data_IF_349006616202
#
_entry.id   IF_349006616202
#
_cell.length_a   1.000
_cell.length_b   1.000
_cell.length_c   1.000
_cell.angle_alpha   90.00
_cell.angle_beta   90.00
_cell.angle_gamma   90.00
#
_symmetry.space_group_name_H-M   'P 1'
#
loop_
_entity.id
_entity.type
_entity.pdbx_description
1 polymer ?
#
# COMPACT_ATOMS: atom_id res chain seq x y z
N UNK A 1 -7.34 -8.87 -50.36
CA UNK A 1 -6.81 -7.19 -49.38
C UNK A 1 -8.23 -7.41 -49.02
N UNK A 2 -8.55 -6.94 -48.02
CA UNK A 2 -7.61 -6.61 -46.86
C UNK A 2 -8.28 -7.10 -45.40
N UNK A 3 -8.40 -7.86 -44.74
CA UNK A 3 -8.87 -8.10 -43.53
C UNK A 3 -8.37 -7.02 -42.45
N UNK A 4 -9.43 -6.20 -42.15
CA UNK A 4 -9.22 -4.72 -41.14
C UNK A 4 -9.17 -5.64 -39.45
N UNK A 5 -8.01 -5.93 -39.27
CA UNK A 5 -7.90 -6.27 -37.79
C UNK A 5 -7.19 -5.55 -37.19
N UNK A 6 -8.65 -5.09 -36.30
CA UNK A 6 -8.74 -4.35 -35.19
C UNK A 6 -7.89 -3.79 -34.28
N UNK A 7 -7.20 -2.80 -34.40
CA UNK A 7 -5.82 -2.41 -33.42
C UNK A 7 -6.23 -2.37 -31.64
N UNK A 8 -6.70 -4.04 -31.42
CA UNK A 8 -7.16 -4.53 -30.00
C UNK A 8 -6.22 -5.77 -29.26
N UNK A 9 -5.15 -5.60 -30.24
CA UNK A 9 -4.24 -6.86 -29.34
C UNK A 9 -2.67 -5.97 -29.06
N UNK A 10 -2.18 -4.60 -28.88
CA UNK A 10 -1.58 -4.11 -28.44
C UNK A 10 -1.33 -4.35 -26.58
N UNK A 11 -2.61 -4.28 -26.30
CA UNK A 11 -3.07 -4.10 -24.83
C UNK A 11 -2.68 -5.16 -23.71
N UNK A 12 -3.11 -6.20 -23.87
CA UNK A 12 -2.84 -7.14 -23.51
C UNK A 12 -1.52 -7.69 -23.08
N UNK A 13 -0.40 -7.99 -24.35
CA UNK A 13 0.79 -8.25 -24.25
C UNK A 13 1.70 -7.10 -23.68
N UNK A 14 1.64 -6.08 -23.90
CA UNK A 14 2.52 -5.12 -23.44
C UNK A 14 3.51 -5.22 -22.48
N UNK A 15 3.17 -5.79 -21.24
CA UNK A 15 4.05 -6.26 -20.46
C UNK A 15 4.38 -7.58 -20.10
N UNK A 16 4.58 -7.98 -21.26
CA UNK A 16 5.18 -9.87 -21.18
C UNK A 16 6.48 -9.81 -20.80
N UNK A 17 7.28 -8.86 -21.43
CA UNK A 17 8.90 -8.81 -21.57
C UNK A 17 9.14 -8.22 -19.97
N UNK A 18 8.22 -7.83 -19.31
CA UNK A 18 8.33 -7.29 -17.96
C UNK A 18 8.17 -8.22 -16.64
N UNK A 19 7.06 -8.83 -16.71
CA UNK A 19 6.24 -9.76 -15.90
C UNK A 19 6.72 -10.76 -14.99
N UNK A 20 7.64 -11.39 -16.06
CA UNK A 20 8.49 -12.19 -15.36
C UNK A 20 9.85 -11.88 -14.86
N UNK A 21 10.53 -10.68 -14.62
CA UNK A 21 11.69 -10.18 -13.88
C UNK A 21 11.34 -10.29 -12.76
N UNK A 22 12.57 -10.51 -12.20
CA UNK A 22 12.61 -11.27 -10.37
C UNK A 22 12.66 -9.51 -9.82
N UNK A 23 12.09 -9.41 -8.43
CA UNK A 23 11.33 -7.89 -8.22
C UNK A 23 12.98 -7.24 -7.86
N UNK A 24 13.04 -5.74 -8.18
CA UNK A 24 14.55 -5.39 -7.83
C UNK A 24 14.26 -5.26 -6.20
N UNK A 25 15.09 -5.46 -5.15
CA UNK A 25 15.85 -5.40 -4.19
C UNK A 25 16.44 -3.89 -4.03
N UNK A 26 16.40 -3.01 -3.30
CA UNK A 26 16.58 -1.51 -3.05
C UNK A 26 18.27 -1.89 -2.29
N UNK A 27 18.94 -1.08 -2.93
CA UNK A 27 20.48 -1.55 -2.56
C UNK A 27 20.87 -0.19 -1.59
N UNK A 28 19.84 0.87 -1.84
CA UNK A 28 20.74 1.73 -0.90
C UNK A 28 20.16 2.35 0.21
N UNK A 29 18.53 1.75 0.30
CA UNK A 29 17.68 2.09 1.28
C UNK A 29 16.75 0.89 1.87
N UNK A 30 17.11 0.35 3.21
CA UNK A 30 16.53 -0.63 3.74
C UNK A 30 15.19 -0.53 3.49
N UNK A 31 14.03 -1.67 3.21
CA UNK A 31 13.04 -1.64 3.11
C UNK A 31 12.36 -1.93 4.88
N UNK A 32 11.39 -0.73 5.12
CA UNK A 32 10.60 -0.58 6.47
C UNK A 32 9.88 -1.88 6.66
N UNK A 33 10.88 -2.50 8.27
CA UNK A 33 10.10 -3.50 8.82
C UNK A 33 8.42 -3.35 8.88
N UNK A 34 7.70 -4.67 9.56
CA UNK A 34 6.85 -4.56 9.24
C UNK A 34 6.07 -3.44 10.35
N UNK A 35 6.77 -3.98 11.21
CA UNK A 35 6.21 -3.40 13.13
C UNK A 35 6.05 -2.04 12.70
N UNK A 36 6.78 -1.26 11.82
CA UNK A 36 7.20 0.28 11.37
C UNK A 36 6.08 0.67 10.22
N UNK A 37 5.23 0.03 9.69
CA UNK A 37 4.44 0.23 9.05
C UNK A 37 3.51 1.44 9.14
N UNK A 38 3.04 1.21 10.58
CA UNK A 38 1.77 2.04 10.61
C UNK A 38 2.14 3.35 10.60
N UNK A 39 3.04 3.65 11.39
CA UNK A 39 3.99 5.09 11.12
C UNK A 39 3.88 5.92 9.78
N UNK A 40 3.46 5.37 8.94
CA UNK A 40 2.72 6.13 7.77
C UNK A 40 1.38 6.30 7.42
N UNK A 41 0.88 5.89 8.44
CA UNK A 41 -0.60 6.23 8.72
C UNK A 41 -0.49 6.99 10.38
N UNK A 42 0.47 7.67 10.29
CA UNK A 42 0.26 8.52 11.73
C UNK A 42 0.01 9.71 11.77
N UNK A 43 -0.54 10.60 10.65
CA UNK A 43 -0.59 11.93 10.46
C UNK A 43 -1.43 12.54 11.86
N UNK A 44 -2.07 12.11 12.71
CA UNK A 44 -2.54 12.63 14.22
C UNK A 44 -1.30 12.55 15.47
N UNK A 45 -0.55 11.45 15.31
CA UNK A 45 0.15 11.64 16.26
C UNK A 45 0.99 12.58 16.29
N UNK A 46 1.29 13.36 15.75
CA UNK A 46 1.88 15.21 16.50
C UNK A 46 1.06 15.84 16.98
N UNK A 47 -1.03 15.20 17.06
CA UNK A 47 -1.17 16.04 18.16
C UNK A 47 -1.97 15.71 19.19
N UNK A 48 -1.13 16.65 20.32
CA UNK A 48 -0.93 16.67 21.50
C UNK A 48 -3.14 16.13 21.95
N UNK A 49 -3.13 15.12 22.83
CA UNK A 49 -4.18 14.06 23.08
C UNK A 49 -4.91 13.36 22.40
N UNK A 50 -3.78 13.20 21.41
CA UNK A 50 -4.31 11.81 20.00
C UNK A 50 -4.35 10.41 21.29
N UNK A 51 -3.22 10.27 21.96
CA UNK A 51 -2.97 9.34 22.67
C UNK A 51 -4.21 9.02 24.01
N UNK A 52 -4.70 10.46 24.62
CA UNK A 52 -5.40 10.41 25.42
C UNK A 52 -7.23 9.94 24.60
N UNK A 53 -7.81 10.18 23.47
CA UNK A 53 -8.49 10.00 22.78
C UNK A 53 -8.56 8.44 22.46
N UNK A 54 -7.11 7.96 22.12
CA UNK A 54 -7.55 5.88 22.12
C UNK A 54 -7.86 5.57 23.57
N UNK A 55 -7.00 6.01 24.32
CA UNK A 55 -7.71 5.27 25.90
C UNK A 55 -9.06 5.01 25.67
N UNK A 56 -9.52 6.08 25.76
CA UNK A 56 -11.02 6.98 25.73
C UNK A 56 -12.16 5.89 25.11
N UNK A 57 -11.66 5.91 23.95
CA UNK A 57 -12.03 4.92 22.87
C UNK A 57 -12.21 3.61 23.60
N UNK A 58 -10.65 3.21 24.04
CA UNK A 58 -10.70 1.44 24.22
C UNK A 58 -11.53 1.36 25.54
N UNK A 59 -11.81 2.50 26.82
CA UNK A 59 -12.21 2.26 27.72
C UNK A 59 -14.01 2.20 27.50
N UNK A 60 -14.62 2.85 26.62
CA UNK A 60 -15.36 3.33 26.17
C UNK A 60 -15.94 1.70 25.05
N UNK A 61 -15.17 1.11 25.08
CA UNK A 61 -15.47 -0.38 24.24
C UNK A 61 -15.69 -1.30 25.11
N UNK A 62 -14.60 -1.17 26.41
CA UNK A 62 -14.81 -2.08 27.15
C UNK A 62 -15.88 -2.26 28.17
N UNK A 63 -16.34 -0.67 28.33
CA UNK A 63 -17.75 -0.71 28.75
C UNK A 63 -19.31 -1.23 28.10
N UNK A 64 -19.08 -1.51 26.73
CA UNK A 64 -20.33 -1.86 25.67
C UNK A 64 -20.00 -3.13 25.58
N UNK A 65 -19.47 -4.34 25.93
CA UNK A 65 -19.48 -5.66 26.19
C UNK A 65 -19.53 -6.08 27.15
#
# INVERSE_FOLDING_TARGET
MNQQTNSTHDSIHTYDDIIHLPHPDPKTHPRMPVSERAAQFSPFAALSGHQEAIREAERMHRQSQ
#
